data_IF_922826504505
#
_entry.id   IF_922826504505
#
_cell.length_a   1.000
_cell.length_b   1.000
_cell.length_c   1.000
_cell.angle_alpha   90.00
_cell.angle_beta   90.00
_cell.angle_gamma   90.00
#
_symmetry.space_group_name_H-M   'P 1'
#
loop_
_entity.id
_entity.type
_entity.pdbx_description
1 polymer ?
#
# COMPACT_ATOMS: atom_id res chain seq x y z
N UNK A 1 -13.99 42.65 -26.12
CA UNK A 1 -13.48 41.48 -27.00
C UNK A 1 -11.94 41.14 -25.70
N UNK A 2 -13.01 40.22 -25.42
CA UNK A 2 -12.18 38.71 -24.44
C UNK A 2 -11.69 37.50 -25.57
N UNK A 3 -10.29 37.72 -24.77
CA UNK A 3 -9.13 36.71 -25.69
C UNK A 3 -9.42 35.34 -24.15
N UNK A 4 -10.43 34.68 -24.95
CA UNK A 4 -10.31 33.09 -24.38
C UNK A 4 -8.88 32.50 -24.34
N UNK A 5 -8.61 31.88 -23.45
CA UNK A 5 -7.53 30.90 -23.78
C UNK A 5 -7.58 29.49 -23.81
N UNK A 6 -6.90 29.27 -25.45
CA UNK A 6 -7.74 27.78 -25.73
C UNK A 6 -6.30 26.63 -25.07
N UNK A 7 -6.67 26.12 -24.28
CA UNK A 7 -6.13 25.22 -23.95
C UNK A 7 -6.09 23.78 -24.55
N UNK A 8 -4.48 23.88 -25.09
CA UNK A 8 -4.42 22.39 -25.99
C UNK A 8 -3.99 21.30 -24.77
N UNK A 9 -4.59 20.34 -24.59
CA UNK A 9 -4.08 19.10 -23.84
C UNK A 9 -2.65 18.83 -24.56
N UNK A 10 -1.53 18.82 -24.06
CA UNK A 10 -0.28 17.94 -24.39
C UNK A 10 -0.66 16.37 -24.12
N UNK A 11 0.10 15.81 -25.33
CA UNK A 11 0.04 14.39 -25.81
C UNK A 11 0.45 13.89 -24.68
N UNK A 12 0.94 14.06 -23.27
CA UNK A 12 1.52 13.26 -22.04
C UNK A 12 1.10 12.02 -21.16
N UNK A 13 -0.53 12.59 -21.39
CA UNK A 13 -1.46 12.71 -20.44
C UNK A 13 -2.00 10.76 -20.81
N UNK A 14 -1.35 10.26 -21.43
CA UNK A 14 -2.04 8.93 -21.88
C UNK A 14 -1.09 7.02 -21.15
N UNK A 15 -0.47 7.92 -19.83
CA UNK A 15 0.29 6.34 -19.54
C UNK A 15 0.58 5.80 -18.02
N UNK A 16 -0.55 6.74 -17.07
CA UNK A 16 -0.48 6.28 -15.75
C UNK A 16 -2.14 6.17 -15.40
N UNK A 17 -2.59 5.21 -15.93
CA UNK A 17 -4.37 3.97 -15.64
C UNK A 17 -3.71 3.11 -15.50
N UNK A 18 -2.62 3.03 -14.04
CA UNK A 18 -2.52 1.66 -13.97
C UNK A 18 -1.87 1.36 -12.24
N UNK A 19 -2.63 1.56 -11.66
CA UNK A 19 -2.49 1.44 -10.24
C UNK A 19 -3.83 1.69 -9.51
N UNK A 20 -4.37 0.12 -8.86
CA UNK A 20 -5.69 0.61 -8.57
C UNK A 20 -7.05 0.47 -9.41
N UNK A 21 -7.53 0.53 -9.99
CA UNK A 21 -8.59 -0.44 -11.37
C UNK A 21 -8.28 -1.21 -10.38
N UNK A 22 -9.66 -2.04 -9.54
CA UNK A 22 -9.94 -2.94 -9.22
C UNK A 22 -10.97 -3.58 -10.61
N UNK A 23 -10.26 -3.79 -11.65
CA UNK A 23 -10.83 -4.47 -12.73
C UNK A 23 -11.96 -5.27 -12.39
N UNK A 24 -13.14 -4.98 -12.78
CA UNK A 24 -14.24 -5.88 -13.12
C UNK A 24 -13.85 -6.24 -14.58
N UNK A 25 -13.15 -7.44 -14.16
CA UNK A 25 -12.84 -9.34 -15.66
C UNK A 25 -14.17 -9.79 -15.43
N UNK A 26 -14.38 -10.17 -16.49
CA UNK A 26 -14.88 -11.20 -17.06
C UNK A 26 -14.33 -12.37 -16.88
N UNK A 27 -15.18 -12.97 -16.15
CA UNK A 27 -14.86 -14.50 -16.34
C UNK A 27 -14.66 -15.53 -17.26
N UNK A 28 -13.08 -15.43 -17.78
CA UNK A 28 -12.80 -17.04 -18.89
C UNK A 28 -12.31 -17.91 -17.74
N UNK A 29 -12.97 -19.28 -17.96
CA UNK A 29 -12.41 -20.39 -17.28
C UNK A 29 -11.68 -21.02 -17.26
N UNK A 30 -10.53 -20.69 -16.80
CA UNK A 30 -9.24 -21.55 -16.17
C UNK A 30 -8.92 -21.48 -14.77
N UNK A 31 -8.37 -22.13 -14.48
CA UNK A 31 -8.27 -22.51 -13.28
C UNK A 31 -7.74 -21.50 -12.21
N UNK A 32 -8.44 -21.34 -10.53
CA UNK A 32 -8.87 -19.97 -10.64
C UNK A 32 -7.28 -19.75 -9.85
N UNK A 33 -6.62 -19.20 -10.21
CA UNK A 33 -5.03 -18.56 -9.64
C UNK A 33 -5.55 -18.13 -8.34
N UNK A 34 -4.73 -18.00 -7.71
CA UNK A 34 -4.78 -17.41 -6.26
C UNK A 34 -4.34 -16.11 -6.74
N UNK A 35 -5.41 -15.17 -6.17
CA UNK A 35 -4.69 -13.40 -5.98
C UNK A 35 -4.59 -13.29 -4.27
N UNK A 36 -2.83 -12.67 -4.17
CA UNK A 36 -2.92 -12.23 -2.91
C UNK A 36 -3.22 -10.61 -3.54
N UNK A 37 -3.59 -9.75 -2.67
CA UNK A 37 -3.83 -8.19 -3.07
C UNK A 37 -2.53 -7.53 -2.72
N UNK A 38 -2.55 -7.54 -0.79
CA UNK A 38 -1.76 -7.46 0.07
C UNK A 38 -1.25 -8.10 1.15
N UNK A 39 -0.09 -7.30 1.76
CA UNK A 39 0.91 -7.78 2.56
C UNK A 39 0.96 -6.87 3.56
N UNK A 40 1.16 -7.81 5.23
CA UNK A 40 1.30 -7.17 6.35
C UNK A 40 2.28 -8.28 7.28
N UNK A 41 3.33 -7.74 7.47
CA UNK A 41 3.91 -8.71 8.28
C UNK A 41 3.69 -8.93 9.93
N UNK A 42 3.89 -9.55 10.52
CA UNK A 42 3.65 -9.45 11.96
C UNK A 42 4.50 -9.08 12.91
N UNK A 43 4.69 -8.37 14.10
CA UNK A 43 5.63 -7.35 14.90
C UNK A 43 7.34 -8.71 15.00
N UNK A 44 6.74 -9.62 15.14
CA UNK A 44 7.74 -10.50 15.27
C UNK A 44 8.05 -11.67 14.21
N UNK A 45 7.74 -11.31 12.88
CA UNK A 45 8.08 -11.45 11.59
C UNK A 45 7.45 -13.34 11.75
N UNK A 46 6.74 -13.53 11.89
CA UNK A 46 6.61 -15.04 12.35
C UNK A 46 5.03 -15.56 11.51
N UNK A 47 4.19 -14.20 11.20
CA UNK A 47 2.81 -14.57 10.79
C UNK A 47 3.21 -13.48 9.48
N UNK A 48 2.25 -13.74 8.83
CA UNK A 48 1.76 -12.77 7.54
C UNK A 48 0.36 -12.16 7.24
N UNK A 49 0.04 -11.34 7.17
CA UNK A 49 -1.67 -10.95 6.96
C UNK A 49 -1.26 -10.99 5.68
N UNK A 50 -2.61 -11.59 4.50
CA UNK A 50 -2.66 -11.28 3.49
C UNK A 50 -3.93 -11.05 2.70
N UNK A 51 -4.71 -10.61 1.94
CA UNK A 51 -5.85 -10.26 1.47
C UNK A 51 -5.56 -11.39 0.14
N UNK A 52 -6.97 -12.77 -0.07
CA UNK A 52 -7.26 -13.66 -0.57
C UNK A 52 -8.18 -13.20 -2.20
N UNK A 53 -8.21 -12.80 -2.84
CA UNK A 53 -9.21 -12.74 -3.83
C UNK A 53 -9.81 -13.64 -3.95
N UNK A 54 -11.40 -14.09 -4.06
CA UNK A 54 -12.30 -14.98 -4.64
C UNK A 54 -13.38 -15.01 -5.31
N UNK A 55 -13.01 -15.09 -6.71
CA UNK A 55 -13.98 -14.62 -7.38
C UNK A 55 -14.45 -12.93 -6.99
N UNK A 56 -15.77 -12.13 -6.64
CA UNK A 56 -15.72 -10.52 -6.46
C UNK A 56 -15.47 -10.11 -4.84
N UNK A 57 -14.98 -11.50 -4.42
CA UNK A 57 -14.75 -11.28 -2.74
C UNK A 57 -13.39 -11.15 -2.46
N UNK A 58 -12.91 -10.36 -1.39
CA UNK A 58 -11.43 -10.85 -0.86
C UNK A 58 -11.81 -11.03 0.41
N UNK A 59 -10.41 -11.87 1.62
CA UNK A 59 -10.63 -12.33 2.71
C UNK A 59 -9.15 -12.26 3.23
N UNK A 60 -9.03 -11.98 4.55
CA UNK A 60 -8.25 -11.66 5.56
C UNK A 60 -7.64 -12.88 5.46
N UNK A 61 -6.71 -13.39 5.43
CA UNK A 61 -5.97 -15.29 6.08
C UNK A 61 -4.39 -14.36 7.02
N UNK A 62 -4.29 -15.53 7.97
CA UNK A 62 -2.84 -15.13 9.35
C UNK A 62 -2.23 -16.05 8.10
N UNK A 63 -0.97 -16.20 7.56
CA UNK A 63 -0.16 -16.81 7.21
C UNK A 63 1.25 -17.25 7.74
N UNK A 64 1.62 -18.58 8.00
CA UNK A 64 2.74 -18.99 9.23
C UNK A 64 3.80 -18.52 7.93
N UNK A 65 4.82 -17.69 8.43
CA UNK A 65 5.99 -17.16 7.38
C UNK A 65 7.10 -18.39 7.03
N UNK A 66 7.28 -19.66 8.08
CA UNK A 66 8.04 -20.66 8.11
C UNK A 66 7.62 -21.80 7.40
N UNK A 67 6.05 -21.55 7.53
CA UNK A 67 5.72 -22.97 7.03
C UNK A 67 4.31 -22.77 5.74
N UNK A 68 4.24 -21.60 5.26
CA UNK A 68 3.19 -21.22 4.47
C UNK A 68 1.68 -21.89 4.56
N UNK A 69 1.44 -22.37 5.94
CA UNK A 69 -0.19 -22.50 6.79
C UNK A 69 -0.65 -21.59 6.84
N UNK A 70 -1.97 -21.13 5.85
CA UNK A 70 -2.65 -20.26 5.80
C UNK A 70 -4.32 -20.64 6.69
N UNK A 71 -4.27 -19.34 7.89
CA UNK A 71 -5.93 -19.64 8.51
C UNK A 71 -6.44 -18.50 7.94
N UNK A 72 -7.97 -18.58 7.67
CA UNK A 72 -8.76 -17.71 7.40
C UNK A 72 -8.94 -17.18 8.57
N UNK A 73 -9.07 -15.65 8.60
CA UNK A 73 -9.47 -14.82 9.96
C UNK A 73 -10.90 -14.31 9.82
N UNK A 74 -11.34 -13.76 8.60
CA UNK A 74 -12.53 -13.10 8.01
C UNK A 74 -13.59 -13.87 7.18
N UNK A 75 -14.73 -13.11 7.33
CA UNK A 75 -16.03 -14.48 6.94
C UNK A 75 -17.06 -13.05 6.45
N UNK A 76 -16.66 -12.06 5.59
CA UNK A 76 -17.65 -10.95 5.26
C UNK A 76 -17.98 -12.19 4.04
N UNK A 77 -19.57 -11.73 3.92
CA UNK A 77 -20.49 -12.21 2.96
C UNK A 77 -20.94 -11.51 1.83
N UNK A 78 -20.52 -10.69 2.06
CA UNK A 78 -20.46 -9.16 0.60
C UNK A 78 -18.89 -8.28 0.77
N UNK A 79 -18.79 -7.35 -0.38
CA UNK A 79 -17.67 -6.86 -0.44
C UNK A 79 -16.40 -7.62 -0.62
N UNK A 80 -15.21 -6.52 -0.21
CA UNK A 80 -13.74 -7.16 -0.07
C UNK A 80 -13.37 -6.38 0.77
N UNK A 81 -11.89 -7.71 1.49
CA UNK A 81 -11.42 -6.74 2.91
C UNK A 81 -9.90 -6.66 2.07
N UNK A 82 -9.58 -6.06 2.49
CA UNK A 82 -7.98 -5.65 1.95
C UNK A 82 -7.18 -5.19 2.74
N UNK A 83 -5.84 -4.46 2.40
CA UNK A 83 -5.04 -4.03 2.76
C UNK A 83 -4.60 -4.02 4.57
N UNK A 84 -4.41 -5.09 5.20
CA UNK A 84 -4.23 -6.10 6.41
C UNK A 84 -3.38 -5.07 7.00
N UNK A 85 -3.21 -4.84 8.63
CA UNK A 85 -2.15 -4.53 8.87
C UNK A 85 -2.12 -4.83 10.44
N UNK A 86 -0.86 -5.70 10.92
CA UNK A 86 -1.05 -5.82 12.39
C UNK A 86 -0.71 -4.64 13.19
N UNK A 87 -1.13 -4.64 14.92
CA UNK A 87 -0.94 -3.93 15.40
C UNK A 87 0.18 -4.32 16.06
N UNK A 88 1.70 -3.62 16.91
CA UNK A 88 2.27 -2.96 17.04
C UNK A 88 2.68 -4.81 18.28
N UNK A 89 1.69 -5.09 19.09
CA UNK A 89 1.39 -6.11 20.33
C UNK A 89 0.95 -7.10 19.59
N UNK A 90 0.94 -7.52 18.21
CA UNK A 90 0.60 -8.75 17.72
C UNK A 90 -0.76 -8.93 17.66
N UNK A 91 -1.60 -8.76 18.72
CA UNK A 91 -2.86 -8.91 19.30
C UNK A 91 -3.80 -9.15 18.32
N UNK A 92 -3.76 -7.69 17.41
CA UNK A 92 -5.09 -7.27 16.19
C UNK A 92 -4.35 -6.90 15.00
N UNK A 93 -5.46 -7.56 14.07
CA UNK A 93 -4.84 -6.89 12.56
C UNK A 93 -6.36 -5.66 12.13
N UNK A 94 -5.94 -4.40 11.90
CA UNK A 94 -7.32 -3.84 11.08
C UNK A 94 -6.98 -4.43 9.69
N UNK A 95 -7.90 -3.55 8.97
CA UNK A 95 -8.00 -4.12 7.28
C UNK A 95 -8.91 -3.01 6.82
N UNK A 96 -9.25 -2.94 5.58
CA UNK A 96 -10.03 -2.75 4.77
C UNK A 96 -11.32 -2.84 4.28
N UNK A 97 -12.34 -2.89 5.08
CA UNK A 97 -13.53 -2.89 4.19
C UNK A 97 -14.17 -2.42 3.33
N UNK A 98 -14.23 -2.88 1.85
CA UNK A 98 -15.25 -2.05 0.84
C UNK A 98 -16.78 -3.26 0.54
N UNK A 99 -17.84 -2.41 1.04
CA UNK A 99 -19.05 -3.72 0.82
C UNK A 99 -19.54 -3.82 -0.69
N UNK A 100 -19.22 -2.69 -1.99
CA UNK A 100 -18.92 -2.92 -3.12
C UNK A 100 -19.44 -1.25 -3.97
N UNK A 101 -19.56 -2.21 -5.09
CA UNK A 101 -19.77 -0.46 -5.87
C UNK A 101 -20.80 0.44 -5.55
N UNK A 102 -20.26 1.77 -5.33
CA UNK A 102 -20.76 2.87 -5.12
C UNK A 102 -20.95 2.92 -3.37
N UNK A 103 -20.70 2.15 -2.90
CA UNK A 103 -20.23 2.21 -1.28
C UNK A 103 -18.77 2.84 -0.86
N UNK A 104 -18.63 3.21 0.13
CA UNK A 104 -17.68 4.05 0.84
C UNK A 104 -16.77 2.51 1.33
N UNK A 105 -15.70 2.85 1.67
CA UNK A 105 -14.66 1.36 2.29
C UNK A 105 -14.38 2.38 3.73
N UNK A 106 -14.12 1.19 4.71
CA UNK A 106 -14.08 1.72 5.81
C UNK A 106 -12.94 0.60 7.03
N UNK A 107 -12.51 1.03 8.12
CA UNK A 107 -11.57 0.48 8.76
C UNK A 107 -12.59 -0.46 9.79
N UNK A 108 -11.94 -1.85 9.53
CA UNK A 108 -12.43 -2.46 10.24
C UNK A 108 -11.46 -3.13 10.82
N UNK A 109 -11.42 -3.45 12.36
CA UNK A 109 -10.66 -4.23 13.69
C UNK A 109 -10.97 -5.39 14.31
N UNK A 110 -10.04 -6.43 14.28
CA UNK A 110 -10.59 -8.27 14.59
C UNK A 110 -9.65 -8.62 15.24
N UNK A 111 -9.41 -9.50 16.52
CA UNK A 111 -8.19 -9.91 17.12
C UNK A 111 -7.77 -10.74 16.46
N UNK A 112 -6.46 -11.27 16.28
CA UNK A 112 -5.08 -11.89 15.68
C UNK A 112 -6.06 -13.09 15.43
N UNK A 113 -7.09 -13.91 16.08
CA UNK A 113 -7.47 -14.84 15.65
C UNK A 113 -8.78 -15.23 14.90
N UNK A 114 -9.21 -13.59 14.45
CA UNK A 114 -9.81 -13.34 13.89
C UNK A 114 -11.46 -12.97 14.23
N UNK A 115 -11.68 -13.15 16.17
CA UNK A 115 -12.55 -12.79 16.49
C UNK A 115 -12.50 -11.35 16.82
N UNK A 116 -14.20 -10.90 17.92
CA UNK A 116 -14.73 -9.81 17.80
C UNK A 116 -14.16 -8.62 16.87
N UNK A 117 -14.85 -8.80 15.36
CA UNK A 117 -14.51 -7.52 14.35
C UNK A 117 -15.38 -6.00 15.25
N UNK A 118 -14.80 -5.15 14.87
CA UNK A 118 -15.18 -4.02 15.49
C UNK A 118 -15.41 -2.65 14.17
N UNK A 119 -16.38 -2.43 13.51
CA UNK A 119 -16.02 -1.38 12.27
C UNK A 119 -15.73 -0.29 13.73
N UNK A 120 -14.51 0.50 13.06
CA UNK A 120 -13.39 1.59 13.45
C UNK A 120 -14.02 3.16 12.97
N UNK A 121 -14.04 2.87 11.72
CA UNK A 121 -14.16 4.39 11.01
C UNK A 121 -15.90 4.40 10.48
N UNK A 122 -15.87 5.55 10.25
CA UNK A 122 -17.47 6.04 9.81
C UNK A 122 -17.77 5.69 8.46
N UNK A 123 -19.12 5.06 8.08
CA UNK A 123 -19.76 5.05 7.32
C UNK A 123 -20.09 6.33 5.67
N UNK A 124 -19.95 7.46 6.51
CA UNK A 124 -20.10 8.08 5.57
C UNK A 124 -18.90 8.96 4.45
N UNK A 125 -17.21 8.46 4.80
CA UNK A 125 -16.56 8.87 4.13
C UNK A 125 -15.72 7.52 3.81
N UNK A 126 -14.79 7.67 2.75
CA UNK A 126 -13.62 6.56 2.30
C UNK A 126 -12.61 6.38 3.17
N UNK A 127 -12.23 5.39 3.80
CA UNK A 127 -10.80 5.59 4.89
C UNK A 127 -10.49 4.36 4.13
N UNK A 128 -8.69 4.43 3.94
CA UNK A 128 -7.92 3.33 3.52
C UNK A 128 -6.39 3.46 4.45
N UNK A 129 -5.62 1.65 3.91
CA UNK A 129 -4.55 2.17 4.41
C UNK A 129 -4.03 2.12 6.03
N UNK A 130 -4.79 1.48 6.94
CA UNK A 130 -4.84 1.78 8.39
C UNK A 130 -3.29 1.32 8.88
N UNK A 131 -2.02 2.01 9.73
CA UNK A 131 -1.05 1.30 10.32
C UNK A 131 -1.48 1.78 11.72
N UNK A 132 -0.92 0.97 12.65
CA UNK A 132 -0.46 1.14 14.01
C UNK A 132 0.80 2.12 14.37
N UNK A 133 0.53 2.91 15.64
CA UNK A 133 1.75 3.49 15.91
C UNK A 133 2.60 2.82 17.00
N UNK A 134 4.25 3.02 17.01
CA UNK A 134 4.40 1.55 18.05
C UNK A 134 4.07 1.06 18.94
N UNK A 135 4.05 2.54 19.33
CA UNK A 135 3.63 2.44 20.65
C UNK A 135 2.00 1.90 21.22
N UNK A 136 1.25 1.61 20.41
CA UNK A 136 -0.05 0.45 20.01
C UNK A 136 -0.96 1.93 20.87
N UNK A 137 -1.00 2.75 20.55
CA UNK A 137 -1.60 4.18 20.99
C UNK A 137 -2.76 4.93 19.87
N UNK A 138 -2.13 4.77 18.80
CA UNK A 138 -2.74 5.56 17.61
C UNK A 138 -2.76 4.60 16.45
N UNK A 139 -3.44 5.23 15.29
CA UNK A 139 -4.22 4.63 14.06
C UNK A 139 -3.73 5.64 13.09
N UNK A 140 -3.18 5.60 12.38
CA UNK A 140 -2.19 6.62 11.50
C UNK A 140 -3.21 5.77 10.22
N UNK A 141 -4.13 7.09 8.86
CA UNK A 141 -5.34 5.81 7.96
C UNK A 141 -5.20 7.10 7.01
N UNK A 142 -5.57 6.96 5.78
CA UNK A 142 -5.62 7.72 4.46
C UNK A 142 -7.25 8.00 4.55
N UNK A 143 -7.83 9.31 4.09
CA UNK A 143 -9.54 9.23 4.01
C UNK A 143 -9.54 10.18 2.76
N UNK A 144 -10.39 10.16 1.79
CA UNK A 144 -10.92 10.63 1.06
C UNK A 144 -11.90 11.51 1.09
N UNK A 145 -11.74 12.98 1.17
CA UNK A 145 -12.52 13.94 1.39
C UNK A 145 -13.85 14.02 0.43
N UNK A 146 -13.56 13.85 -0.33
CA UNK A 146 -14.71 13.36 -1.82
C UNK A 146 -14.65 12.29 -2.70
N UNK A 147 -15.88 11.84 -3.23
CA UNK A 147 -16.15 11.04 -4.01
C UNK A 147 -17.05 11.46 -5.16
N UNK A 148 -16.71 11.66 -6.17
CA UNK A 148 -17.47 11.96 -7.05
C UNK A 148 -16.37 11.70 -8.83
N UNK A 149 -17.10 12.64 -9.55
CA UNK A 149 -16.06 12.17 -10.77
C UNK A 149 -15.69 13.81 -11.20
N UNK A 150 -13.78 13.48 -11.07
CA UNK A 150 -13.37 14.39 -12.24
C UNK A 150 -13.28 15.16 -13.12
N UNK A 151 -14.06 14.41 -13.78
CA UNK A 151 -14.62 14.61 -15.65
C UNK A 151 -15.84 14.41 -16.02
N UNK A 152 -16.39 14.48 -17.31
CA UNK A 152 -18.11 14.28 -17.12
C UNK A 152 -17.99 12.70 -17.62
N UNK A 153 -16.73 12.04 -18.12
CA UNK A 153 -16.25 11.25 -18.12
C UNK A 153 -16.06 9.79 -17.53
N UNK A 154 -14.92 10.15 -16.16
CA UNK A 154 -15.02 9.63 -15.78
C UNK A 154 -15.91 9.16 -14.66
N UNK A 155 -15.07 7.33 -14.07
CA UNK A 155 -16.06 7.20 -13.47
C UNK A 155 -15.84 7.82 -12.15
N UNK A 156 -17.47 7.73 -11.05
CA UNK A 156 -16.72 8.27 -9.83
C UNK A 156 -16.09 6.98 -8.43
N UNK A 157 -14.92 7.80 -8.03
CA UNK A 157 -13.80 7.28 -7.11
C UNK A 157 -13.42 8.81 -6.46
N UNK A 158 -13.00 7.95 -5.36
CA UNK A 158 -12.38 8.37 -4.02
C UNK A 158 -11.18 9.56 -4.47
N UNK A 159 -11.23 11.17 -4.20
CA UNK A 159 -9.77 11.64 -4.34
C UNK A 159 -9.95 13.01 -3.08
N UNK A 160 -9.05 13.65 -3.20
CA UNK A 160 -8.74 14.49 -2.04
C UNK A 160 -8.25 13.87 -0.92
N UNK A 161 -7.29 13.16 -1.03
CA UNK A 161 -6.68 12.38 -0.07
C UNK A 161 -6.30 13.06 1.22
N UNK A 162 -6.27 12.76 2.55
CA UNK A 162 -5.42 13.15 3.30
C UNK A 162 -5.01 12.29 4.78
N UNK A 163 -4.16 12.53 4.86
CA UNK A 163 -3.76 11.19 6.38
C UNK A 163 -4.66 11.87 7.61
N UNK A 164 -5.23 11.05 8.25
CA UNK A 164 -5.72 11.06 9.54
C UNK A 164 -5.24 10.25 10.46
N UNK A 165 -4.90 10.84 12.14
CA UNK A 165 -4.64 9.61 13.07
C UNK A 165 -5.68 9.83 14.01
N UNK A 166 -6.26 8.76 14.37
CA UNK A 166 -6.78 8.54 15.92
C UNK A 166 -6.64 7.91 17.04
N UNK A 167 -7.14 7.63 18.05
CA UNK A 167 -7.07 6.84 19.13
C UNK A 167 -7.49 5.00 18.84
N UNK A 168 -6.95 4.23 19.15
CA UNK A 168 -7.35 2.78 19.02
C UNK A 168 -8.61 2.48 19.04
N UNK A 169 -9.53 2.92 20.16
CA UNK A 169 -10.82 3.31 19.85
C UNK A 169 -11.41 3.64 19.05
N UNK A 170 -11.22 4.55 18.12
CA UNK A 170 -11.71 5.49 16.70
C UNK A 170 -12.52 6.74 17.07
N UNK A 171 -11.84 6.76 18.33
CA UNK A 171 -12.12 8.42 19.16
C UNK A 171 -10.71 9.64 18.52
N UNK A 172 -10.81 10.98 19.38
CA UNK A 172 -9.71 11.77 18.65
C UNK A 172 -9.63 11.93 17.34
N UNK A 173 -10.15 11.83 16.61
CA UNK A 173 -9.63 11.66 15.02
C UNK A 173 -9.46 12.90 14.73
N UNK A 174 -7.86 13.09 14.23
CA UNK A 174 -7.23 14.74 13.64
C UNK A 174 -6.94 14.65 12.46
N UNK A 175 -6.55 15.83 11.92
CA UNK A 175 -5.77 15.50 10.73
C UNK A 175 -4.62 15.56 10.65
N UNK A 176 -3.18 14.82 9.95
CA UNK A 176 -2.07 15.12 10.08
C UNK A 176 -1.52 15.85 8.61
N UNK A 177 -2.15 16.21 7.59
CA UNK A 177 -1.54 16.61 6.39
C UNK A 177 -2.93 17.58 6.35
N UNK A 178 -2.11 18.63 6.02
CA UNK A 178 -2.95 20.07 5.53
C UNK A 178 -3.04 20.18 4.01
N UNK A 179 -2.53 19.43 2.63
CA UNK A 179 -2.41 19.33 1.67
C UNK A 179 -3.25 18.04 1.05
N UNK A 180 -4.24 17.87 -0.08
CA UNK A 180 -4.72 16.68 -0.39
C UNK A 180 -3.56 16.40 -1.22
N UNK A 181 -3.95 15.12 -1.71
CA UNK A 181 -3.18 14.38 -2.70
C UNK A 181 -4.39 13.61 -3.31
N UNK A 182 -3.96 13.46 -5.10
CA UNK A 182 -4.20 12.70 -6.03
C UNK A 182 -4.49 11.12 -5.50
N UNK A 183 -3.14 10.65 -5.14
CA UNK A 183 -3.15 9.07 -4.78
C UNK A 183 -2.18 9.49 -3.42
N UNK A 184 -2.36 8.50 -2.58
CA UNK A 184 -1.59 7.88 -1.27
C UNK A 184 -1.29 6.63 -1.37
N UNK A 185 -0.12 6.62 -1.37
CA UNK A 185 0.24 4.81 -0.70
C UNK A 185 -0.17 4.74 0.86
N UNK A 186 0.30 3.17 0.84
CA UNK A 186 0.23 3.22 2.53
C UNK A 186 1.35 3.62 3.33
N UNK A 187 1.14 4.36 4.65
CA UNK A 187 1.86 4.86 5.42
C UNK A 187 2.70 4.07 5.67
N UNK A 188 4.14 4.26 6.51
CA UNK A 188 4.97 4.05 7.37
C UNK A 188 5.04 4.72 8.36
N UNK A 189 4.94 4.77 9.90
CA UNK A 189 5.46 5.35 11.13
C UNK A 189 6.96 4.55 11.37
N UNK A 190 7.55 5.73 11.62
CA UNK A 190 8.94 6.04 12.16
C UNK A 190 9.04 5.18 13.75
N UNK A 191 9.89 4.57 13.74
CA UNK A 191 10.12 3.60 15.04
C UNK A 191 10.15 4.39 16.64
N UNK A 192 10.28 5.54 16.55
CA UNK A 192 9.73 6.69 17.75
C UNK A 192 8.49 6.91 17.73
N UNK A 193 7.39 6.89 16.82
CA UNK A 193 6.23 6.96 17.03
C UNK A 193 6.40 9.02 16.22
N UNK A 194 7.11 9.33 16.10
CA UNK A 194 6.70 10.66 15.77
C UNK A 194 6.87 11.26 14.09
N UNK A 195 6.96 10.47 13.10
CA UNK A 195 6.96 10.92 12.01
C UNK A 195 6.22 9.49 10.81
N UNK A 196 5.58 9.57 10.02
CA UNK A 196 5.24 9.00 9.25
C UNK A 196 5.64 9.51 7.90
N UNK A 197 6.35 8.49 7.19
CA UNK A 197 6.79 8.31 5.47
C UNK A 197 5.63 8.03 4.47
N UNK A 198 5.42 8.81 3.18
CA UNK A 198 4.65 7.87 2.45
C UNK A 198 5.51 8.87 0.86
N UNK A 199 4.67 8.17 0.04
CA UNK A 199 4.68 7.76 -0.83
C UNK A 199 3.47 9.43 -1.78
N UNK A 200 4.01 10.86 -2.51
CA UNK A 200 3.13 11.45 -2.24
C UNK A 200 2.84 11.20 -3.44
N UNK A 201 1.50 12.03 -4.87
CA UNK A 201 2.01 12.28 -5.96
C UNK A 201 1.24 13.70 -5.73
N UNK A 202 1.26 14.61 -6.35
CA UNK A 202 0.78 15.95 -6.45
C UNK A 202 -0.15 15.79 -8.02
N UNK A 203 -1.17 16.85 -8.24
CA UNK A 203 -1.55 17.07 -9.45
C UNK A 203 -0.04 17.48 -10.86
N UNK A 204 1.09 18.04 -9.95
CA UNK A 204 1.48 19.04 -11.29
C UNK A 204 3.59 18.44 -10.44
N UNK A 205 3.71 17.46 -9.30
CA UNK A 205 5.21 16.97 -9.00
C UNK A 205 5.54 16.04 -9.19
N UNK A 206 6.35 15.23 -9.34
CA UNK A 206 6.75 14.42 -9.24
C UNK A 206 6.71 13.06 -8.31
N UNK A 207 5.97 12.23 -7.95
CA UNK A 207 6.64 11.24 -7.41
C UNK A 207 7.18 11.23 -6.26
N UNK A 208 7.52 11.48 -4.43
CA UNK A 208 8.49 11.60 -4.02
C UNK A 208 7.98 10.92 -2.13
N UNK A 209 9.41 10.70 -1.91
CA UNK A 209 8.95 10.01 -0.69
C UNK A 209 8.97 11.32 0.72
N UNK A 210 8.18 11.49 1.22
CA UNK A 210 7.97 12.74 1.77
C UNK A 210 8.09 12.33 3.54
N UNK A 211 7.93 12.70 4.76
CA UNK A 211 8.03 12.57 5.73
C UNK A 211 6.90 13.83 6.33
N UNK A 212 6.08 13.28 7.28
CA UNK A 212 5.08 14.48 7.84
C UNK A 212 5.66 14.27 9.37
N UNK A 213 5.36 14.87 9.92
CA UNK A 213 5.37 14.82 11.88
C UNK A 213 3.83 14.64 11.95
N UNK A 214 3.96 13.32 12.96
CA UNK A 214 2.65 12.78 13.93
C UNK A 214 2.38 13.67 14.87
N UNK A 215 3.33 14.80 15.30
CA UNK A 215 3.27 15.56 16.48
C UNK A 215 2.29 16.90 16.32
N UNK A 216 2.99 17.74 14.97
CA UNK A 216 2.21 19.20 14.48
C UNK A 216 1.75 18.27 13.35
N UNK A 217 0.77 18.46 12.77
CA UNK A 217 0.28 18.34 11.51
C UNK A 217 0.75 19.83 10.53
N UNK A 218 1.05 19.48 9.97
CA UNK A 218 1.42 20.76 8.44
C UNK A 218 1.57 19.78 7.49
N UNK A 219 3.17 20.55 6.70
CA UNK A 219 3.17 19.97 5.58
C UNK A 219 4.80 18.80 5.64
N UNK A 220 5.44 18.59 5.07
CA UNK A 220 6.55 17.53 5.08
C UNK A 220 7.81 18.60 5.32
N UNK A 221 7.83 17.55 6.64
CA UNK A 221 8.99 18.23 7.34
C UNK A 221 10.61 17.73 7.02
N UNK A 222 10.33 17.00 5.69
CA UNK A 222 11.58 16.40 4.41
C UNK A 222 10.83 15.60 3.37
N UNK A 223 11.68 16.38 2.46
CA UNK A 223 11.27 15.43 0.78
C UNK A 223 12.78 14.87 0.27
N UNK A 224 12.27 13.44 0.10
CA UNK A 224 13.67 12.88 -0.25
C UNK A 224 13.16 12.29 -2.11
N UNK A 225 14.27 13.14 -2.78
CA UNK A 225 14.00 12.78 -4.55
C UNK A 225 14.97 11.66 -4.57
N UNK A 226 15.48 10.35 -4.01
CA UNK A 226 16.15 9.38 -4.64
C UNK A 226 17.02 9.02 -5.26
N UNK A 227 18.29 9.46 -6.06
CA UNK A 227 18.77 9.57 -7.55
C UNK A 227 18.26 7.85 -7.70
N UNK A 228 17.12 7.58 -7.79
CA UNK A 228 17.22 5.50 -8.41
C UNK A 228 17.85 5.87 -10.09
N UNK A 229 19.51 4.96 -10.21
CA UNK A 229 19.83 4.89 -11.39
C UNK A 229 18.62 4.79 -12.88
N UNK A 230 18.87 5.37 -13.98
CA UNK A 230 18.07 5.62 -14.73
C UNK A 230 18.86 4.15 -15.53
N UNK A 231 17.94 3.54 -15.72
CA UNK A 231 18.00 2.60 -17.22
C UNK A 231 16.74 3.23 -17.89
N UNK A 232 17.18 3.86 -18.70
CA UNK A 232 16.51 4.15 -20.09
C UNK A 232 15.13 4.91 -20.13
N UNK A 233 14.98 5.79 -20.54
CA UNK A 233 13.65 6.35 -21.04
C UNK A 233 12.91 7.55 -20.03
N UNK A 234 12.66 6.89 -18.71
CA UNK A 234 11.91 7.93 -17.26
C UNK A 234 12.69 8.69 -16.59
N UNK A 235 11.98 9.80 -16.88
CA UNK A 235 12.74 11.04 -16.38
C UNK A 235 12.70 10.99 -15.21
N UNK A 236 11.57 10.31 -14.45
CA UNK A 236 11.89 9.66 -12.85
C UNK A 236 10.95 8.41 -12.38
N UNK A 237 11.58 8.31 -11.71
CA UNK A 237 11.32 6.52 -11.38
C UNK A 237 10.12 6.51 -10.85
N UNK A 238 9.12 5.24 -10.69
CA UNK A 238 7.97 5.21 -9.95
C UNK A 238 8.76 4.86 -8.72
N UNK A 239 8.73 5.48 -7.79
CA UNK A 239 8.63 4.94 -6.15
C UNK A 239 7.44 4.67 -5.41
N UNK A 240 6.97 3.35 -4.91
CA UNK A 240 5.98 3.25 -4.20
C UNK A 240 6.75 2.52 -2.83
N UNK A 241 5.21 2.13 -1.81
CA UNK A 241 5.78 1.19 -0.37
C UNK A 241 6.55 1.26 0.41
N UNK A 242 7.17 3.03 0.84
CA UNK A 242 8.17 3.25 1.92
C UNK A 242 7.93 2.69 3.26
N UNK A 243 9.04 2.25 3.84
CA UNK A 243 8.45 1.65 5.22
C UNK A 243 9.91 1.99 5.82
N UNK A 244 9.71 2.58 7.36
CA UNK A 244 10.58 2.86 8.01
C UNK A 244 11.61 1.45 8.63
N UNK A 245 12.42 1.55 9.24
CA UNK A 245 13.22 0.42 9.63
C UNK A 245 14.04 1.23 10.72
N UNK A 246 14.38 0.18 11.90
CA UNK A 246 14.42 0.65 13.11
C UNK A 246 15.71 1.72 13.18
N UNK A 247 16.87 1.85 12.31
CA UNK A 247 17.77 2.55 12.35
C UNK A 247 17.51 3.86 11.53
N UNK A 248 15.77 4.60 11.33
CA UNK A 248 15.55 5.49 10.75
C UNK A 248 15.61 6.12 9.14
N UNK A 249 15.98 4.99 8.55
CA UNK A 249 16.34 4.62 6.80
C UNK A 249 15.29 4.39 6.57
N UNK A 250 14.96 4.47 4.99
CA UNK A 250 14.03 3.74 4.51
C UNK A 250 14.07 3.20 3.61
N UNK A 251 13.19 1.93 3.38
CA UNK A 251 13.29 1.01 2.32
C UNK A 251 12.13 1.14 1.73
N UNK A 252 12.18 1.16 0.42
CA UNK A 252 10.92 1.41 -1.03
C UNK A 252 11.08 0.70 -1.73
N UNK A 253 10.24 0.31 -2.87
CA UNK A 253 10.07 0.08 -3.88
C UNK A 253 10.44 0.78 -5.05
N UNK A 254 11.00 0.77 -5.78
CA UNK A 254 11.19 1.93 -7.70
C UNK A 254 11.15 1.09 -8.89
N UNK A 255 10.66 1.54 -9.27
CA UNK A 255 10.48 0.84 -11.11
C UNK A 255 11.49 1.47 -11.68
N UNK A 256 11.86 0.70 -12.36
CA UNK A 256 13.01 0.77 -13.84
C UNK A 256 12.16 0.21 -15.12
N UNK A 257 12.61 0.72 -16.59
CA UNK A 257 11.60 0.42 -17.45
C UNK A 257 12.49 -1.06 -17.51
N UNK A 258 11.75 -2.35 -17.51
CA UNK A 258 12.18 -3.71 -18.36
C UNK A 258 12.22 -3.74 -19.61
N UNK A 259 12.36 -4.93 -20.21
CA UNK A 259 12.12 -5.24 -21.52
C UNK A 259 10.68 -5.31 -21.79
N UNK A 260 9.80 -5.68 -20.64
CA UNK A 260 8.35 -6.41 -20.89
C UNK A 260 7.42 -5.56 -19.90
N UNK A 261 7.64 -4.06 -19.94
CA UNK A 261 7.09 -3.20 -18.61
C UNK A 261 8.13 -2.70 -17.44
N UNK A 262 7.54 -2.53 -16.37
CA UNK A 262 7.89 -2.03 -15.18
C UNK A 262 8.79 -3.02 -14.17
N UNK A 263 9.93 -3.17 -13.93
CA UNK A 263 10.89 -3.47 -13.43
C UNK A 263 11.14 -3.42 -11.52
N UNK A 264 10.38 -3.71 -10.58
CA UNK A 264 10.59 -3.09 -9.18
C UNK A 264 11.66 -3.63 -8.79
N UNK A 265 12.69 -2.84 -8.50
CA UNK A 265 13.76 -3.11 -7.07
C UNK A 265 13.61 -2.43 -5.62
N UNK A 266 14.16 -3.16 -5.18
CA UNK A 266 13.77 -2.63 -3.15
C UNK A 266 15.15 -1.63 -3.00
N UNK A 267 14.69 -0.86 -2.56
CA UNK A 267 15.83 0.37 -2.31
C UNK A 267 15.79 0.59 -0.82
N UNK A 268 17.03 1.16 -0.36
CA UNK A 268 17.29 1.61 0.93
C UNK A 268 17.84 2.80 0.86
N UNK A 269 17.20 4.24 1.44
CA UNK A 269 17.87 5.53 1.49
C UNK A 269 18.24 5.55 3.25
N UNK A 270 19.15 6.16 3.46
CA UNK A 270 19.42 6.48 4.84
C UNK A 270 18.84 8.28 4.89
N UNK A 271 18.01 8.22 5.65
CA UNK A 271 17.65 9.66 5.53
C UNK A 271 18.19 11.27 5.99
N UNK A 272 19.25 11.09 6.60
CA UNK A 272 20.20 11.89 7.17
C UNK A 272 21.29 12.26 6.42
N UNK A 273 21.51 11.62 5.17
CA UNK A 273 22.41 11.69 4.45
C UNK A 273 22.22 11.59 2.45
N UNK A 274 20.81 11.01 3.11
CA UNK A 274 20.64 10.52 0.91
C UNK A 274 21.07 9.57 0.67
N UNK A 275 22.04 8.64 0.57
CA UNK A 275 22.45 7.70 0.78
C UNK A 275 22.02 6.60 0.15
N UNK A 276 21.63 6.49 -1.23
CA UNK A 276 20.75 4.95 -1.52
C UNK A 276 21.88 3.46 -1.81
N UNK A 277 21.15 2.95 -1.33
CA UNK A 277 22.05 1.29 -1.91
C UNK A 277 20.15 0.42 -2.15
N UNK A 278 20.59 -0.56 -3.23
CA UNK A 278 20.15 -1.18 -3.89
C UNK A 278 19.99 -2.80 -3.23
N UNK A 279 18.87 -3.12 -2.80
CA UNK A 279 18.84 -4.18 -2.22
C UNK A 279 18.70 -5.45 -3.09
N UNK A 280 17.73 -5.50 -4.13
CA UNK A 280 17.11 -6.58 -5.44
C UNK A 280 17.89 -5.99 -6.37
N UNK A 281 17.48 -7.08 -7.46
CA UNK A 281 17.57 -7.00 -8.87
C UNK A 281 16.82 -7.71 -9.51
N UNK A 282 16.15 -7.13 -10.02
CA UNK A 282 14.95 -7.63 -11.07
C UNK A 282 14.14 -8.49 -10.90
N UNK A 283 13.12 -8.10 -9.86
CA UNK A 283 12.00 -8.89 -9.27
C UNK A 283 10.75 -8.84 -10.46
N UNK A 284 11.19 -8.45 -11.33
CA UNK A 284 9.41 -8.31 -12.28
C UNK A 284 8.93 -7.10 -11.58
N UNK A 285 7.36 -7.01 -11.78
CA UNK A 285 6.34 -6.41 -12.00
C UNK A 285 5.95 -6.84 -10.04
N UNK A 286 5.96 -6.14 -9.13
CA UNK A 286 6.32 -6.29 -7.89
C UNK A 286 5.36 -5.32 -6.98
N UNK A 287 4.96 -5.48 -5.72
CA UNK A 287 3.93 -4.40 -5.36
C UNK A 287 4.43 -4.64 -3.61
N UNK A 288 3.59 -3.77 -2.94
CA UNK A 288 3.09 -4.06 -1.50
C UNK A 288 4.34 -4.30 -0.64
N UNK A 289 5.14 -3.97 -0.64
CA UNK A 289 6.46 -3.71 0.24
C UNK A 289 6.02 -3.61 1.51
N UNK A 290 6.38 -4.59 2.53
CA UNK A 290 5.78 -4.15 4.03
C UNK A 290 7.74 -4.59 4.53
N UNK A 291 7.60 -4.05 5.55
CA UNK A 291 8.95 -4.61 6.52
C UNK A 291 8.70 -4.99 7.88
N UNK A 292 9.43 -5.88 8.52
CA UNK A 292 9.06 -5.91 10.17
C UNK A 292 9.21 -5.40 10.90
N UNK A 293 8.66 -5.33 12.21
CA UNK A 293 9.65 -4.03 12.70
C UNK A 293 10.96 -4.07 13.86
N UNK A 294 11.62 -5.18 13.58
CA UNK A 294 12.99 -5.46 13.65
C UNK A 294 13.81 -5.35 12.96
N UNK A 295 13.26 -4.53 11.55
CA UNK A 295 13.99 -4.36 9.89
C UNK A 295 14.60 -5.57 9.79
N UNK A 296 14.56 -6.68 9.60
CA UNK A 296 15.50 -7.81 9.35
C UNK A 296 14.03 -8.45 8.17
N UNK A 297 13.08 -8.56 8.18
CA UNK A 297 12.44 -9.24 6.90
C UNK A 297 11.71 -8.18 6.38
N UNK A 298 11.59 -7.87 5.03
CA UNK A 298 10.67 -7.61 4.08
C UNK A 298 9.56 -8.73 3.41
N UNK A 299 8.05 -8.44 3.70
CA UNK A 299 7.52 -9.13 2.21
C UNK A 299 6.59 -8.11 1.41
N UNK A 300 6.27 -9.09 0.20
CA UNK A 300 6.22 -8.16 -0.85
C UNK A 300 5.69 -9.15 -2.09
N UNK A 301 5.01 -8.52 -3.29
CA UNK A 301 4.51 -9.44 -4.07
C UNK A 301 4.86 -9.72 -5.41
N UNK A 302 5.01 -10.60 -6.02
CA UNK A 302 5.57 -10.68 -7.55
C UNK A 302 4.45 -11.25 -8.20
N UNK A 303 4.23 -10.25 -9.75
CA UNK A 303 2.97 -10.85 -10.01
C UNK A 303 3.36 -11.24 -11.68
N UNK A 304 2.56 -12.61 -11.73
CA UNK A 304 2.84 -13.48 -12.76
C UNK A 304 1.80 -12.29 -14.08
N UNK A 305 2.14 -12.24 -15.21
CA UNK A 305 1.75 -11.66 -16.57
C UNK A 305 1.48 -13.50 -17.25
N UNK A 306 -0.03 -12.88 -17.77
CA UNK A 306 -0.26 -13.62 -18.99
C UNK A 306 0.27 -13.17 -20.42
N UNK A 307 0.41 -14.03 -21.76
CA UNK A 307 0.63 -13.23 -22.84
C UNK A 307 -0.19 -11.85 -22.93
N UNK A 308 -1.13 -11.41 -22.91
CA UNK A 308 -1.97 -10.52 -23.05
C UNK A 308 -0.98 -8.99 -22.21
N UNK A 309 -0.09 -9.62 -20.90
CA UNK A 309 0.22 -8.46 -19.82
C UNK A 309 -0.66 -8.19 -19.01
N UNK A 310 -1.81 -9.09 -18.78
CA UNK A 310 -2.75 -9.52 -17.66
C UNK A 310 -2.30 -9.55 -16.59
N UNK A 311 -2.04 -9.00 -15.40
CA UNK A 311 -1.85 -10.00 -13.62
C UNK A 311 -2.82 -10.75 -13.57
N UNK A 312 -2.14 -12.05 -13.70
CA UNK A 312 -3.12 -13.22 -13.41
C UNK A 312 -2.81 -14.39 -12.32
N UNK A 313 -1.92 -14.00 -11.70
CA UNK A 313 -0.93 -14.60 -10.29
C UNK A 313 -0.31 -13.94 -9.60
N UNK A 314 -0.38 -13.75 -8.12
CA UNK A 314 0.46 -13.04 -7.31
C UNK A 314 1.45 -14.12 -6.20
N UNK A 315 2.48 -13.90 -5.90
CA UNK A 315 3.00 -14.90 -4.84
C UNK A 315 3.72 -13.82 -3.89
N UNK A 316 3.75 -14.11 -2.63
CA UNK A 316 4.27 -13.91 -1.67
C UNK A 316 5.90 -14.28 -1.79
N UNK A 317 6.28 -12.81 -1.42
CA UNK A 317 8.02 -13.36 -1.27
C UNK A 317 8.86 -12.60 -0.14
N UNK A 318 9.60 -13.38 0.50
CA UNK A 318 10.44 -12.65 1.51
C UNK A 318 11.80 -12.61 1.50
N UNK A 319 12.45 -10.96 1.68
CA UNK A 319 13.60 -10.70 1.54
C UNK A 319 14.01 -10.65 2.82
N UNK A 320 15.21 -11.29 3.16
CA UNK A 320 16.22 -11.22 3.93
C UNK A 320 16.96 -9.45 3.66
N UNK A 321 16.97 -8.14 4.60
CA UNK A 321 17.06 -7.20 4.76
C UNK A 321 19.04 -7.23 4.64
N UNK A 322 19.32 -8.32 5.47
CA UNK A 322 20.99 -7.98 5.39
C UNK A 322 21.52 -8.61 4.75
N UNK A 323 21.26 -10.32 4.67
CA UNK A 323 22.10 -11.15 3.37
C UNK A 323 21.21 -10.50 2.17
N UNK A 324 20.24 -9.99 1.89
CA UNK A 324 19.78 -9.59 0.51
C UNK A 324 19.28 -10.95 0.05
N UNK A 325 19.23 -12.11 0.60
CA UNK A 325 18.55 -13.22 -0.18
C UNK A 325 16.79 -13.09 -0.24
N UNK A 326 16.55 -13.08 -1.84
CA UNK A 326 14.82 -13.59 -1.52
C UNK A 326 14.52 -15.21 -2.24
N UNK A 327 13.54 -15.05 -0.91
CA UNK A 327 12.52 -16.89 -1.21
C UNK A 327 11.27 -16.29 -1.70
N UNK A 328 10.69 -16.92 -2.60
CA UNK A 328 8.76 -17.02 -2.17
C UNK A 328 8.28 -18.22 -1.36
N UNK A 329 7.66 -17.55 -0.58
CA UNK A 329 6.42 -18.38 0.29
C UNK A 329 5.51 -19.28 -0.19
N UNK A 330 5.36 -20.19 0.20
CA UNK A 330 4.37 -21.05 -0.61
C UNK A 330 3.31 -21.36 0.16
N UNK A 331 2.20 -20.47 -0.13
CA UNK A 331 0.91 -20.48 0.73
C UNK A 331 -0.12 -21.54 0.54
N UNK A 332 -0.43 -22.47 0.99
CA UNK A 332 -1.34 -23.95 1.50
C UNK A 332 -2.46 -22.98 1.85
N UNK A 333 -3.42 -24.22 2.35
CA UNK A 333 -4.77 -24.13 3.08
C UNK A 333 -5.55 -22.91 2.74
N UNK A 334 -5.49 -22.47 1.39
CA UNK A 334 -6.49 -21.26 0.97
C UNK A 334 -7.45 -21.44 0.34
N UNK A 335 -8.21 -22.48 1.06
CA UNK A 335 -9.81 -22.79 1.17
C UNK A 335 -10.97 -22.23 1.25
#
# INVERSE_FOLDING_TARGET
MAIEPKFRPSAALRVTFLLFLVLAHTSYGGDASIQVGSVALSPDGKFIAVDVKKGNMSFIYKVAADSGIATRLTNATTGKETSPAFSPDGMRIAYVYWPGKGARSRIVMVDVDGLNPRQWSLSAVTDSSPVFSPDNKTVVFSRAELYGNDSPIAQPHAHAWKFYACDLDGSNIREITAESFYMVSSPSISPDGRSMVVVTEGLETNRQIAIYSLVEPGPPILTLQPHVPKEADHKNPIMTYPNFVPDGSVVFMAASNGKHGYDYDIYRVTVSTGTLEKLTNGNGYATDLRVSADGRTAAFLKWRKNWSGDLVSSQVYLLDLQSRETKPLNISGLR
#
